data_IF_806313230607
#
_entry.id   IF_806313230607
#
_cell.length_a   1.000
_cell.length_b   1.000
_cell.length_c   1.000
_cell.angle_alpha   90.00
_cell.angle_beta   90.00
_cell.angle_gamma   90.00
#
_symmetry.space_group_name_H-M   'P 1'
#
loop_
_entity.id
_entity.type
_entity.pdbx_description
1 polymer ?
#
# COMPACT_ATOMS: atom_id res chain seq x y z
N UNK A 1 27.85 -4.95 -13.82
CA UNK A 1 27.13 -6.21 -13.49
C UNK A 1 25.82 -5.25 -12.46
N UNK A 2 24.77 -5.17 -12.90
CA UNK A 2 23.51 -4.20 -12.40
C UNK A 2 22.63 -5.50 -12.00
N UNK A 3 22.64 -5.86 -10.31
CA UNK A 3 21.52 -6.86 -9.60
C UNK A 3 20.26 -6.13 -10.22
N UNK A 4 20.06 -6.49 -10.71
CA UNK A 4 18.14 -6.32 -10.87
C UNK A 4 17.46 -7.05 -9.85
N UNK A 5 17.38 -5.87 -9.02
CA UNK A 5 16.21 -6.67 -7.96
C UNK A 5 15.08 -6.62 -8.73
N UNK A 6 14.01 -8.27 -8.27
CA UNK A 6 13.29 -8.85 -9.04
C UNK A 6 11.95 -7.95 -8.36
N UNK A 7 11.56 -6.60 -9.33
CA UNK A 7 11.17 -5.87 -8.12
C UNK A 7 9.34 -6.74 -8.29
N UNK A 8 9.20 -7.36 -7.61
CA UNK A 8 7.85 -7.61 -7.00
C UNK A 8 6.93 -6.62 -7.06
N UNK A 9 7.22 -5.58 -8.00
CA UNK A 9 6.45 -4.76 -8.01
C UNK A 9 6.05 -4.56 -9.78
N UNK A 10 5.49 -5.56 -10.23
CA UNK A 10 4.83 -5.37 -11.73
C UNK A 10 3.94 -3.68 -11.74
N UNK A 11 3.24 -3.82 -12.96
CA UNK A 11 3.04 -2.77 -13.38
C UNK A 11 1.28 -2.38 -12.20
N UNK A 12 0.70 -3.77 -12.13
CA UNK A 12 -0.82 -3.58 -11.16
C UNK A 12 -0.28 -3.35 -9.70
N UNK A 13 1.09 -3.32 -9.38
CA UNK A 13 1.25 -2.94 -7.97
C UNK A 13 1.47 -1.70 -7.95
N UNK A 14 1.93 -1.08 -8.76
CA UNK A 14 1.92 0.28 -8.65
C UNK A 14 0.80 0.98 -8.30
N UNK A 15 0.14 0.88 -9.78
CA UNK A 15 -1.63 1.10 -9.95
C UNK A 15 -2.12 1.24 -8.71
N UNK A 16 -2.70 0.24 -8.31
CA UNK A 16 -3.11 0.13 -7.19
C UNK A 16 -2.74 1.05 -5.83
N UNK A 17 -1.61 0.89 -5.69
CA UNK A 17 -0.96 1.89 -4.62
C UNK A 17 -1.20 3.14 -4.76
N UNK A 18 -0.94 3.76 -6.11
CA UNK A 18 -1.54 5.33 -6.21
C UNK A 18 -2.76 5.47 -6.10
N UNK A 19 -3.81 4.38 -7.14
CA UNK A 19 -5.27 4.22 -6.27
C UNK A 19 -5.55 4.23 -4.76
N UNK A 20 -4.86 3.95 -4.33
CA UNK A 20 -4.72 3.67 -2.65
C UNK A 20 -4.45 4.89 -2.07
N UNK A 21 -3.26 5.60 -1.98
CA UNK A 21 -3.18 6.73 -2.30
C UNK A 21 -4.18 7.65 -2.47
N UNK A 22 -4.50 8.26 -3.59
CA UNK A 22 -5.73 8.87 -3.50
C UNK A 22 -6.96 8.90 -3.22
N UNK A 23 -7.62 7.49 -2.86
CA UNK A 23 -8.46 7.20 -1.82
C UNK A 23 -8.35 7.39 -0.37
N UNK A 24 -7.69 7.26 0.05
CA UNK A 24 -6.66 7.76 1.42
C UNK A 24 -6.69 9.23 1.69
N UNK A 25 -6.49 9.84 0.25
CA UNK A 25 -5.88 11.58 0.34
C UNK A 25 -7.70 12.00 0.32
N UNK A 26 -8.96 11.52 -0.48
CA UNK A 26 -10.44 11.98 -0.54
C UNK A 26 -10.86 11.66 0.79
N UNK A 27 -10.05 10.75 1.84
CA UNK A 27 -10.48 10.44 3.41
C UNK A 27 -9.71 11.56 4.04
N UNK A 28 -9.05 12.79 3.54
CA UNK A 28 -8.77 13.72 4.47
C UNK A 28 -6.86 12.72 4.69
N UNK A 29 -6.65 12.35 4.36
CA UNK A 29 -5.30 11.71 4.83
C UNK A 29 -4.20 11.30 3.71
N UNK A 30 -3.10 12.08 3.63
CA UNK A 30 -2.20 12.15 2.33
C UNK A 30 -1.20 10.81 3.26
N UNK A 31 -1.51 10.15 1.78
CA UNK A 31 -0.18 8.88 2.57
C UNK A 31 1.10 8.77 1.24
N UNK A 32 2.73 8.62 2.37
CA UNK A 32 3.50 8.64 1.41
C UNK A 32 3.55 7.02 1.24
N UNK A 33 3.91 6.55 0.04
CA UNK A 33 3.83 5.89 -0.73
C UNK A 33 5.39 5.00 -0.31
N UNK A 34 6.65 5.78 -0.23
CA UNK A 34 7.67 5.19 0.02
C UNK A 34 8.24 5.09 1.71
N UNK A 35 7.73 5.03 2.67
CA UNK A 35 7.30 5.39 3.82
C UNK A 35 6.47 4.00 3.92
N UNK A 36 5.13 3.88 3.24
CA UNK A 36 4.14 2.79 3.32
C UNK A 36 4.86 1.14 2.59
N UNK A 37 5.89 1.31 2.33
CA UNK A 37 6.78 -0.14 1.98
C UNK A 37 7.49 -0.23 2.87
N UNK A 38 8.37 1.01 3.45
CA UNK A 38 9.61 0.42 4.03
C UNK A 38 9.64 0.81 5.61
N UNK A 39 8.20 1.22 6.47
CA UNK A 39 8.14 1.44 7.66
C UNK A 39 7.19 0.42 7.86
N UNK A 40 6.92 -0.62 8.53
CA UNK A 40 5.86 -1.54 8.90
C UNK A 40 4.77 -0.98 9.60
N UNK A 41 5.19 -0.03 11.03
CA UNK A 41 4.62 1.01 11.96
C UNK A 41 3.63 1.89 11.27
N UNK A 42 4.44 2.51 10.40
CA UNK A 42 3.67 3.61 9.25
C UNK A 42 2.34 2.93 8.22
N UNK A 43 2.82 1.40 7.96
CA UNK A 43 1.86 0.60 7.16
C UNK A 43 1.16 0.32 7.76
N UNK A 44 1.24 -0.36 8.55
CA UNK A 44 -0.21 -0.56 9.83
C UNK A 44 -0.90 0.59 10.12
N UNK A 45 -0.46 1.99 10.83
CA UNK A 45 -1.22 2.78 11.36
C UNK A 45 -2.31 3.62 9.75
N UNK A 46 -1.23 3.12 8.53
CA UNK A 46 -2.35 3.63 7.65
C UNK A 46 -3.61 3.03 7.11
N UNK A 47 -2.99 1.31 7.32
CA UNK A 47 -4.32 0.13 6.86
C UNK A 47 -5.56 0.27 7.66
N UNK A 48 -4.86 0.69 9.19
CA UNK A 48 -6.33 0.69 10.14
C UNK A 48 -6.83 2.37 10.18
N UNK A 49 -6.17 3.09 9.66
CA UNK A 49 -7.13 4.22 8.77
C UNK A 49 -7.86 3.93 7.76
N UNK A 50 -7.47 3.26 6.96
CA UNK A 50 -8.25 2.52 6.03
C UNK A 50 -9.35 1.82 6.68
N UNK A 51 -9.28 0.95 7.13
CA UNK A 51 -10.39 0.05 7.59
C UNK A 51 -11.41 0.35 8.29
N UNK A 52 -11.10 1.87 8.87
CA UNK A 52 -12.31 2.52 9.73
C UNK A 52 -13.12 3.12 8.75
N UNK A 53 -12.39 3.34 7.72
CA UNK A 53 -13.17 4.05 6.26
C UNK A 53 -14.53 3.93 6.26
N UNK A 54 -15.51 4.40 5.53
CA UNK A 54 -17.15 4.15 5.22
C UNK A 54 -16.61 3.40 3.78
N UNK A 55 -16.10 3.62 3.05
CA UNK A 55 -15.38 3.73 1.75
C UNK A 55 -14.95 2.22 1.39
N UNK A 56 -15.87 0.94 1.24
CA UNK A 56 -15.78 -0.33 0.56
C UNK A 56 -14.78 -0.56 -0.48
N UNK A 57 -14.05 0.17 -1.39
CA UNK A 57 -13.75 0.10 -2.09
C UNK A 57 -11.76 0.03 -1.04
N UNK A 58 -12.11 1.60 -0.73
CA UNK A 58 -10.63 1.71 0.08
C UNK A 58 -10.32 0.51 0.65
N UNK A 59 -11.26 0.02 1.69
CA UNK A 59 -10.81 -1.28 2.21
C UNK A 59 -10.52 -2.42 1.51
N UNK A 60 -11.36 -2.53 0.54
CA UNK A 60 -11.02 -3.75 0.07
C UNK A 60 -9.25 -3.51 -0.98
N UNK A 61 -9.16 -2.68 -1.64
CA UNK A 61 -7.87 -2.04 -2.00
C UNK A 61 -6.28 -2.39 -0.67
N UNK A 62 -6.86 -1.88 0.56
CA UNK A 62 -6.02 -1.74 1.53
C UNK A 62 -5.91 -3.31 2.02
N UNK A 63 -6.70 -4.33 1.95
CA UNK A 63 -6.72 -5.94 1.93
C UNK A 63 -5.71 -6.30 1.36
N UNK A 64 -5.92 -5.94 -0.50
CA UNK A 64 -5.01 -6.16 -1.41
C UNK A 64 -3.84 -6.13 -1.01
N UNK A 65 -3.67 -4.49 -0.95
CA UNK A 65 -2.03 -3.95 -0.43
C UNK A 65 -1.21 -4.85 0.25
N UNK A 66 -2.24 -4.91 1.58
CA UNK A 66 -1.63 -5.57 2.96
C UNK A 66 -0.80 -6.86 2.58
N UNK A 67 -1.36 -7.78 1.82
CA UNK A 67 -1.45 -9.38 2.04
C UNK A 67 -0.17 -9.01 0.67
N UNK A 68 -0.02 -8.55 -0.48
CA UNK A 68 1.31 -7.98 -1.49
C UNK A 68 2.35 -7.84 -0.44
N UNK A 69 2.19 -6.72 0.24
CA UNK A 69 3.31 -6.22 1.06
C UNK A 69 4.16 -6.68 2.04
N UNK A 70 3.10 -7.67 2.73
CA UNK A 70 3.23 -8.87 3.33
C UNK A 70 4.53 -9.91 2.64
N UNK A 71 4.06 -10.40 1.24
CA UNK A 71 4.33 -11.15 1.06
C UNK A 71 5.86 -10.30 -0.15
N UNK A 72 6.34 -9.39 -0.87
CA UNK A 72 7.28 -8.64 -0.53
C UNK A 72 8.43 -8.67 0.43
N UNK A 73 7.58 -8.71 1.89
CA UNK A 73 8.96 -8.34 2.91
C UNK A 73 9.23 -10.13 3.16
N UNK A 74 8.76 -11.34 2.52
CA UNK A 74 9.23 -13.01 2.73
C UNK A 74 10.52 -12.87 2.40
N UNK A 75 11.79 -13.67 3.17
CA UNK A 75 12.83 -13.96 2.45
C UNK A 75 13.13 -14.82 1.31
#
# INVERSE_FOLDING_TARGET
>A
MNARHPSTDGPVGLLALIDFKWLMTAEGLAVNVDRLRQDAGYAQTVFDAADASGNVVLRRIAGELRERLAAASAP
#
